data_IF_805952283264
#
_entry.id   IF_805952283264
#
_cell.length_a   1.000
_cell.length_b   1.000
_cell.length_c   1.000
_cell.angle_alpha   90.00
_cell.angle_beta   90.00
_cell.angle_gamma   90.00
#
_symmetry.space_group_name_H-M   'P 1'
#
loop_
_entity.id
_entity.type
_entity.pdbx_description
1 polymer ?
#
# COMPACT_ATOMS: atom_id res chain seq x y z
N UNK A 1 -21.20 13.98 11.94
CA UNK A 1 -19.93 13.55 12.58
C UNK A 1 -19.06 14.35 13.59
N UNK A 2 -18.57 13.64 14.64
CA UNK A 2 -18.33 13.88 15.58
C UNK A 2 -17.56 15.21 16.22
N UNK A 3 -17.11 16.10 15.13
CA UNK A 3 -16.09 16.86 15.39
C UNK A 3 -14.91 16.27 16.13
N UNK A 4 -14.37 14.81 15.51
CA UNK A 4 -13.00 14.51 16.04
C UNK A 4 -12.26 14.51 15.03
N UNK A 5 -11.34 14.56 14.74
CA UNK A 5 -10.33 13.91 13.92
C UNK A 5 -10.05 12.35 13.91
N UNK A 6 -10.09 11.95 12.26
CA UNK A 6 -10.09 11.18 12.36
C UNK A 6 -8.77 10.78 11.94
N UNK A 7 -8.33 9.56 11.99
CA UNK A 7 -6.94 8.90 11.35
C UNK A 7 -7.32 7.31 10.76
N UNK A 8 -6.38 7.26 10.12
CA UNK A 8 -6.66 5.89 9.39
C UNK A 8 -5.49 5.31 9.61
N UNK A 9 -5.26 4.17 10.53
CA UNK A 9 -3.91 3.50 11.09
C UNK A 9 -3.66 2.42 9.80
N UNK A 10 -4.54 1.93 9.11
CA UNK A 10 -4.06 0.85 8.50
C UNK A 10 -4.47 0.63 7.21
N UNK A 11 -3.96 1.88 6.07
CA UNK A 11 -4.69 1.41 4.30
C UNK A 11 -3.82 0.55 4.42
N UNK A 12 -4.70 -0.40 3.50
CA UNK A 12 -4.02 -1.17 2.95
C UNK A 12 -3.25 -1.17 1.48
N UNK A 13 -1.79 -1.11 1.46
CA UNK A 13 -0.97 -1.20 0.59
C UNK A 13 0.08 -2.12 0.63
N UNK A 14 -0.39 -3.52 0.89
CA UNK A 14 0.15 -4.76 0.24
C UNK A 14 -1.08 -5.73 -0.18
N UNK A 15 -0.57 -6.84 -0.65
CA UNK A 15 -1.60 -7.89 -1.33
C UNK A 15 -1.91 -8.77 0.04
N UNK A 16 -3.57 -8.73 0.13
CA UNK A 16 -4.03 -9.48 0.99
C UNK A 16 -4.28 -11.20 -0.20
N UNK A 17 -4.49 -12.05 0.70
CA UNK A 17 -5.09 -12.99 0.04
C UNK A 17 -5.73 -14.21 1.43
N UNK A 18 -5.95 -15.72 0.36
CA UNK A 18 -6.50 -16.84 1.46
C UNK A 18 -5.36 -17.02 1.95
N UNK A 19 -4.25 -17.15 1.38
CA UNK A 19 -2.62 -17.96 2.29
C UNK A 19 -2.23 -17.09 2.43
N UNK A 20 -1.00 -17.12 3.61
CA UNK A 20 -0.36 -16.21 3.59
C UNK A 20 0.95 -15.90 2.58
N UNK A 21 1.21 -14.34 2.64
CA UNK A 21 2.25 -14.03 1.25
C UNK A 21 3.23 -15.16 0.51
N UNK A 22 3.95 -15.60 1.62
CA UNK A 22 5.25 -16.45 0.97
C UNK A 22 4.69 -17.82 0.65
N UNK A 23 3.71 -18.17 1.49
CA UNK A 23 2.66 -19.54 0.39
C UNK A 23 1.84 -19.12 -0.93
N UNK A 24 1.92 -17.86 -1.33
CA UNK A 24 0.96 -17.31 -2.44
C UNK A 24 1.75 -16.95 -3.98
N UNK A 25 1.98 -17.44 -4.93
CA UNK A 25 2.33 -17.34 -6.25
C UNK A 25 2.61 -15.72 -6.42
N UNK A 26 3.77 -14.80 -6.63
CA UNK A 26 3.34 -13.39 -6.83
C UNK A 26 2.68 -13.11 -8.25
N UNK A 27 1.78 -13.44 -8.84
CA UNK A 27 0.76 -13.68 -9.40
C UNK A 27 -0.70 -13.65 -9.14
N UNK A 28 -0.93 -14.01 -8.07
CA UNK A 28 -1.87 -13.90 -7.37
C UNK A 28 -1.91 -12.91 -5.69
N UNK A 29 -0.76 -12.51 -5.58
CA UNK A 29 -0.30 -11.46 -4.63
C UNK A 29 -1.04 -10.16 -5.60
N UNK A 30 -0.41 -10.61 -6.46
CA UNK A 30 -0.67 -8.73 -7.70
C UNK A 30 -2.29 -8.63 -8.06
N UNK A 31 -2.91 -9.70 -7.64
CA UNK A 31 -4.52 -9.72 -7.50
C UNK A 31 -4.76 -8.30 -6.92
N UNK A 32 -4.93 -8.36 -6.12
CA UNK A 32 -5.02 -7.16 -4.59
C UNK A 32 -4.50 -5.82 -4.29
N UNK A 33 -2.85 -6.40 -5.03
CA UNK A 33 -2.41 -5.03 -4.97
C UNK A 33 -1.09 -5.04 -5.97
N UNK A 34 -1.17 -4.36 -6.82
CA UNK A 34 0.29 -3.46 -7.72
C UNK A 34 0.04 -2.45 -7.66
N UNK A 35 0.94 -1.93 -8.77
CA UNK A 35 1.36 -0.39 -8.66
C UNK A 35 0.19 0.18 -9.04
N UNK A 36 -0.83 0.18 -10.03
CA UNK A 36 -2.06 0.50 -10.29
C UNK A 36 -2.85 0.71 -9.38
N UNK A 37 -3.24 -0.47 -8.16
CA UNK A 37 -4.24 -0.61 -7.78
C UNK A 37 -3.60 0.38 -6.20
N UNK A 38 -2.40 0.16 -5.83
CA UNK A 38 -1.58 1.25 -4.58
C UNK A 38 -1.77 2.69 -5.23
N UNK A 39 -1.90 2.95 -6.31
CA UNK A 39 -1.96 4.20 -6.57
C UNK A 39 -3.42 4.78 -6.66
N UNK A 40 -4.35 3.67 -6.66
CA UNK A 40 -5.82 3.88 -6.76
C UNK A 40 -5.64 4.00 -5.33
N UNK A 41 -5.73 3.08 -4.29
CA UNK A 41 -6.02 3.39 -3.23
C UNK A 41 -5.47 4.56 -2.58
N UNK A 42 -4.22 4.98 -2.59
CA UNK A 42 -3.74 6.42 -2.24
C UNK A 42 -4.35 7.33 -2.83
N UNK A 43 -5.09 7.72 -4.31
CA UNK A 43 -6.19 8.52 -4.64
C UNK A 43 -7.00 8.97 -3.98
N UNK A 44 -7.61 7.63 -3.46
CA UNK A 44 -8.85 6.96 -3.12
C UNK A 44 -8.92 7.70 -1.42
N UNK A 45 -7.86 7.45 -0.34
CA UNK A 45 -7.53 7.92 0.50
C UNK A 45 -7.91 9.14 0.93
N UNK A 46 -6.85 10.08 -0.51
CA UNK A 46 -6.77 11.28 -0.40
C UNK A 46 -7.87 12.14 -0.50
N UNK A 47 -8.87 11.47 -1.34
CA UNK A 47 -10.70 12.13 -1.75
C UNK A 47 -11.66 12.08 -0.40
N UNK A 48 -11.05 11.16 0.44
CA UNK A 48 -11.99 11.31 1.61
C UNK A 48 -12.08 12.19 2.57
N UNK A 49 -10.86 13.30 2.36
CA UNK A 49 -11.01 14.53 3.08
C UNK A 49 -10.02 14.32 4.90
N UNK A 50 -9.72 13.20 4.95
CA UNK A 50 -9.00 12.78 6.47
C UNK A 50 -7.73 13.11 6.05
N UNK A 51 -7.31 13.71 7.19
CA UNK A 51 -5.63 14.38 7.17
C UNK A 51 -4.28 13.34 7.48
N UNK A 52 -4.51 12.11 7.87
CA UNK A 52 -3.63 11.81 8.28
C UNK A 52 -4.34 9.55 7.67
N UNK A 53 -2.56 9.03 7.55
CA UNK A 53 -3.33 8.03 6.81
C UNK A 53 -1.73 7.31 7.36
N UNK A 54 -1.60 6.02 8.33
CA UNK A 54 -0.62 5.07 8.28
C UNK A 54 -0.87 4.20 7.30
N UNK A 55 -0.01 3.46 6.58
CA UNK A 55 0.56 2.64 5.51
C UNK A 55 0.63 1.11 5.91
N UNK A 56 0.06 0.67 5.64
CA UNK A 56 0.39 -1.13 5.69
C UNK A 56 1.04 -1.47 4.71
N UNK A 57 2.29 -2.29 4.75
CA UNK A 57 2.68 -2.47 3.21
C UNK A 57 4.28 -2.65 2.92
N UNK A 58 5.22 -1.84 4.20
CA UNK A 58 6.31 -1.57 3.89
C UNK A 58 7.53 -2.60 3.60
N UNK A 59 7.44 -3.71 4.27
CA UNK A 59 8.13 -5.01 4.34
C UNK A 59 7.45 -5.79 2.76
N UNK A 60 6.39 -5.94 2.68
CA UNK A 60 6.07 -6.27 1.23
C UNK A 60 6.61 -5.11 0.15
N UNK A 61 6.50 -4.33 0.21
CA UNK A 61 7.24 -3.68 -0.96
C UNK A 61 9.07 -3.63 -0.80
N UNK A 62 9.55 -3.75 0.01
CA UNK A 62 11.06 -3.89 0.67
C UNK A 62 11.49 -5.09 -0.29
N UNK A 63 10.64 -6.17 -0.40
CA UNK A 63 10.45 -7.53 -0.35
C UNK A 63 11.16 -7.39 -2.13
N UNK A 64 9.79 -6.89 -2.69
CA UNK A 64 9.54 -6.70 -4.17
C UNK A 64 10.51 -5.76 -4.71
N UNK A 65 11.58 -5.21 -3.93
CA UNK A 65 12.59 -4.62 -4.54
C UNK A 65 13.58 -5.33 -4.62
N UNK A 66 13.80 -5.52 -3.42
CA UNK A 66 15.03 -6.98 -3.03
C UNK A 66 14.95 -8.08 -3.54
N UNK A 67 14.15 -8.92 -3.94
CA UNK A 67 13.92 -10.60 -4.18
C UNK A 67 13.05 -10.30 -5.62
N UNK A 68 12.10 -9.47 -5.94
CA UNK A 68 11.54 -9.52 -7.46
C UNK A 68 12.48 -8.30 -8.12
N UNK A 69 13.28 -7.68 -7.68
CA UNK A 69 14.11 -6.91 -8.67
C UNK A 69 13.20 -5.53 -9.53
N UNK A 70 12.08 -5.68 -8.33
CA UNK A 70 10.33 -4.75 -8.67
C UNK A 70 10.77 -3.28 -7.79
N UNK A 71 11.26 -2.21 -7.93
CA UNK A 71 11.30 -0.98 -6.92
C UNK A 71 10.24 -0.07 -7.36
N UNK A 72 9.32 -0.64 -7.90
CA UNK A 72 8.41 0.56 -9.03
C UNK A 72 7.43 0.83 -7.70
N UNK A 73 6.65 -0.12 -6.58
CA UNK A 73 5.84 0.76 -5.66
C UNK A 73 6.90 1.41 -4.40
N UNK A 74 8.32 0.89 -4.26
CA UNK A 74 8.70 1.37 -3.23
C UNK A 74 9.51 3.00 -3.89
N UNK A 75 9.47 3.05 -5.13
CA UNK A 75 9.80 4.15 -5.59
C UNK A 75 8.56 5.57 -5.59
N UNK A 76 7.55 4.94 -6.20
CA UNK A 76 5.86 5.26 -5.61
C UNK A 76 5.92 6.02 -4.38
N UNK A 77 5.92 5.37 -3.52
CA UNK A 77 5.98 4.99 -2.08
C UNK A 77 6.67 6.05 -1.23
N UNK A 78 7.65 6.50 -2.01
CA UNK A 78 8.60 7.28 -1.42
C UNK A 78 8.17 8.66 -2.11
N UNK A 79 7.66 9.23 -2.65
CA UNK A 79 6.67 10.51 -3.35
C UNK A 79 5.52 10.71 -2.49
N UNK A 80 5.00 10.02 -1.30
CA UNK A 80 3.99 10.94 -0.45
C UNK A 80 5.18 11.27 0.59
N UNK A 81 5.89 11.61 1.17
CA UNK A 81 6.98 12.19 2.13
C UNK A 81 8.13 13.16 1.00
N UNK A 82 7.93 14.21 0.31
CA UNK A 82 8.92 15.22 -0.11
C UNK A 82 9.24 15.67 1.08
N UNK A 83 10.57 15.79 1.04
CA UNK A 83 11.32 16.61 1.82
C UNK A 83 11.17 18.09 1.28
#
# INVERSE_FOLDING_TARGET
>A
AFNKEVICVELQAEPWGPKLLYDSPFEEQEKTINLTLFQKNIEFARKTGFKEFYLWGAEWWFWLKEAQNDPRIWDEAKKLWPH
#
